data_IF_858963599546
#
_entry.id   IF_858963599546
#
_cell.length_a   1.000
_cell.length_b   1.000
_cell.length_c   1.000
_cell.angle_alpha   90.00
_cell.angle_beta   90.00
_cell.angle_gamma   90.00
#
_symmetry.space_group_name_H-M   'P 1'
#
loop_
_entity.id
_entity.type
_entity.pdbx_description
1 polymer ?
#
# COMPACT_ATOMS: atom_id res chain seq x y z
N UNK A 1 -23.50 -59.93 45.74
CA UNK A 1 -21.67 -59.50 45.04
C UNK A 1 -21.31 -59.22 44.00
N UNK A 2 -21.38 -58.00 43.94
CA UNK A 2 -20.98 -56.55 43.86
C UNK A 2 -19.43 -56.45 43.59
N UNK A 3 -19.12 -56.14 42.46
CA UNK A 3 -17.90 -54.91 42.18
C UNK A 3 -17.83 -54.39 41.39
N UNK A 4 -18.05 -53.54 41.04
CA UNK A 4 -18.00 -51.94 39.59
C UNK A 4 -17.05 -51.69 40.05
N UNK A 5 -15.91 -51.53 39.02
CA UNK A 5 -14.81 -50.74 39.57
C UNK A 5 -14.80 -49.82 38.36
N UNK A 6 -15.30 -48.52 38.73
CA UNK A 6 -15.26 -47.02 37.53
C UNK A 6 -14.21 -46.83 38.23
N UNK A 7 -13.17 -46.19 37.41
CA UNK A 7 -11.71 -45.20 37.02
C UNK A 7 -12.15 -44.34 36.07
N UNK A 8 -12.60 -43.35 36.10
CA UNK A 8 -11.93 -41.90 35.54
C UNK A 8 -11.03 -41.51 34.69
N UNK A 9 -11.83 -41.20 33.41
CA UNK A 9 -11.52 -40.51 32.54
C UNK A 9 -10.47 -39.30 32.80
N UNK A 10 -9.37 -39.80 32.98
CA UNK A 10 -8.22 -38.06 33.18
C UNK A 10 -8.05 -37.77 31.86
N UNK A 11 -8.94 -36.64 31.37
CA UNK A 11 -9.10 -35.27 30.01
C UNK A 11 -8.36 -34.84 30.71
N UNK A 12 -7.15 -34.60 30.60
CA UNK A 12 -5.98 -34.00 30.44
C UNK A 12 -5.85 -32.39 29.40
N UNK A 13 -7.29 -31.69 29.31
CA UNK A 13 -6.87 -30.80 28.42
C UNK A 13 -6.00 -29.67 29.09
N UNK A 14 -4.87 -30.43 28.59
CA UNK A 14 -3.70 -28.95 28.38
C UNK A 14 -3.87 -27.94 27.53
N UNK A 15 -4.76 -26.79 27.62
CA UNK A 15 -5.10 -25.46 27.04
C UNK A 15 -3.70 -25.31 27.36
N UNK A 16 -2.96 -25.39 25.87
CA UNK A 16 -1.33 -24.54 25.85
C UNK A 16 -1.65 -23.33 25.04
N UNK A 17 -1.94 -22.72 25.86
CA UNK A 17 -1.62 -21.19 25.69
C UNK A 17 0.07 -20.95 25.31
N UNK A 18 0.43 -21.08 24.13
CA UNK A 18 1.20 -20.48 23.59
C UNK A 18 0.99 -19.02 22.88
N UNK A 19 2.12 -18.51 23.15
CA UNK A 19 2.19 -16.57 23.15
C UNK A 19 1.94 -16.76 21.00
N UNK A 20 0.71 -16.35 21.38
CA UNK A 20 0.56 -15.46 20.03
C UNK A 20 0.73 -14.34 20.04
N UNK A 21 1.40 -13.39 20.72
CA UNK A 21 1.97 -12.05 20.47
C UNK A 21 3.25 -12.51 20.04
N UNK A 22 3.91 -13.52 20.14
CA UNK A 22 5.65 -13.81 19.44
C UNK A 22 5.81 -14.05 18.20
N UNK A 23 4.60 -14.29 17.19
CA UNK A 23 4.47 -14.29 15.75
C UNK A 23 4.77 -13.61 15.26
N UNK A 24 4.16 -12.54 15.41
CA UNK A 24 3.96 -11.24 14.61
C UNK A 24 4.76 -10.52 13.90
N UNK A 25 6.54 -10.47 14.42
CA UNK A 25 7.04 -10.22 14.14
C UNK A 25 7.90 -10.35 12.79
N UNK A 26 7.82 -11.91 12.92
CA UNK A 26 8.22 -12.76 11.64
C UNK A 26 7.35 -13.26 10.73
N UNK A 27 5.91 -12.76 10.92
CA UNK A 27 4.85 -12.68 9.78
C UNK A 27 5.22 -11.48 9.26
N UNK A 28 5.43 -10.00 9.56
CA UNK A 28 5.99 -8.96 8.67
C UNK A 28 7.10 -9.57 8.55
N UNK A 29 8.50 -9.81 9.22
CA UNK A 29 9.16 -10.07 8.33
C UNK A 29 9.46 -11.00 6.90
N UNK A 30 8.30 -12.23 7.27
CA UNK A 30 8.20 -12.75 6.02
C UNK A 30 7.81 -12.44 4.80
N UNK A 31 6.93 -11.06 4.69
CA UNK A 31 6.35 -10.67 3.85
C UNK A 31 6.93 -9.34 3.30
N UNK A 32 7.48 -8.73 3.75
CA UNK A 32 8.94 -8.04 3.57
C UNK A 32 9.92 -8.72 3.02
N UNK A 33 10.67 -9.46 3.61
CA UNK A 33 11.07 -10.57 2.33
C UNK A 33 10.94 -11.21 1.24
N UNK A 34 9.52 -11.56 1.13
CA UNK A 34 8.65 -12.07 0.23
C UNK A 34 8.43 -11.04 -0.92
N UNK A 35 8.56 -9.94 -0.67
CA UNK A 35 8.18 -8.77 -1.37
C UNK A 35 9.21 -8.02 -2.45
N UNK A 36 10.83 -8.66 -1.83
CA UNK A 36 12.05 -8.36 -2.59
C UNK A 36 12.04 -9.49 -3.32
N UNK A 37 10.98 -10.69 -3.60
CA UNK A 37 11.36 -11.69 -4.78
C UNK A 37 10.01 -11.73 -5.60
N UNK A 38 8.65 -11.59 -5.00
CA UNK A 38 7.61 -11.37 -5.38
C UNK A 38 6.80 -10.54 -4.48
N UNK A 39 6.51 -9.34 -5.27
CA UNK A 39 5.34 -8.31 -4.71
C UNK A 39 3.97 -8.71 -4.80
N UNK A 40 3.63 -9.75 -5.86
CA UNK A 40 2.32 -10.79 -6.06
C UNK A 40 1.81 -11.34 -5.03
N UNK A 41 2.89 -11.95 -4.76
CA UNK A 41 2.84 -13.22 -3.79
C UNK A 41 2.67 -11.96 -2.09
N UNK A 42 3.33 -11.45 -2.04
CA UNK A 42 3.47 -10.73 -0.82
C UNK A 42 2.36 -10.08 -0.32
N UNK A 43 1.87 -9.73 -1.76
CA UNK A 43 0.63 -8.37 -1.40
C UNK A 43 -0.83 -9.82 -1.34
N UNK A 44 -0.78 -10.73 -1.84
CA UNK A 44 -1.75 -11.98 -1.28
C UNK A 44 -1.77 -12.37 -0.23
N UNK A 45 -0.46 -12.58 0.49
CA UNK A 45 0.09 -13.13 1.84
C UNK A 45 -0.58 -11.59 2.79
N UNK A 46 0.36 -10.60 2.62
CA UNK A 46 -0.73 -9.62 3.82
C UNK A 46 -2.31 -9.72 3.61
N UNK A 47 -2.97 -9.87 2.09
CA UNK A 47 -4.20 -9.92 2.02
C UNK A 47 -4.62 -10.68 3.02
N UNK A 48 -4.26 -12.07 3.28
CA UNK A 48 -4.71 -13.20 3.78
C UNK A 48 -4.59 -13.08 4.99
N UNK A 49 -3.21 -12.79 5.66
CA UNK A 49 -3.19 -12.24 7.05
C UNK A 49 -4.17 -10.83 7.49
N UNK A 50 -4.14 -10.30 6.78
CA UNK A 50 -5.42 -8.89 7.54
C UNK A 50 -6.76 -9.89 7.42
N UNK A 51 -6.97 -10.48 6.53
CA UNK A 51 -8.64 -11.38 6.69
C UNK A 51 -8.13 -12.18 7.86
N UNK A 52 -7.52 -13.36 8.16
CA UNK A 52 -7.00 -13.35 9.66
C UNK A 52 -6.85 -12.86 10.64
N UNK A 53 -6.79 -11.72 10.90
CA UNK A 53 -7.03 -10.63 11.66
C UNK A 53 -5.66 -10.44 12.25
N UNK A 54 -4.49 -10.99 12.20
CA UNK A 54 -3.11 -11.48 12.16
C UNK A 54 -2.53 -10.16 11.84
N UNK A 55 -2.34 -9.29 10.64
CA UNK A 55 -1.97 -7.71 10.52
C UNK A 55 -3.16 -7.27 10.48
N UNK A 56 -2.91 -5.69 10.65
CA UNK A 56 -3.84 -4.70 10.50
C UNK A 56 -3.67 -4.01 9.18
N UNK A 57 -4.65 -3.07 8.45
CA UNK A 57 -4.20 -2.29 7.21
C UNK A 57 -3.27 -1.14 7.99
N UNK A 58 -3.46 -0.89 8.96
CA UNK A 58 -2.44 0.30 9.47
C UNK A 58 -1.00 -0.42 9.86
N UNK A 59 -0.97 -1.23 10.78
CA UNK A 59 0.60 -1.61 10.99
C UNK A 59 1.26 -1.85 9.23
N UNK A 60 0.64 -2.31 8.26
CA UNK A 60 1.72 -2.77 6.95
C UNK A 60 1.83 -1.32 6.41
N UNK A 61 1.14 -0.47 6.44
CA UNK A 61 1.15 1.26 5.94
C UNK A 61 2.07 1.76 6.72
N UNK A 62 1.86 1.94 7.61
CA UNK A 62 2.94 2.48 9.27
C UNK A 62 3.98 1.56 9.01
N UNK A 63 4.23 0.74 8.58
CA UNK A 63 5.84 -0.23 8.74
C UNK A 63 6.57 0.18 6.66
N UNK A 64 5.44 0.31 5.56
CA UNK A 64 6.17 0.54 4.89
C UNK A 64 6.42 2.00 4.36
N UNK A 65 5.50 3.15 5.40
CA UNK A 65 6.40 4.73 5.44
C UNK A 65 7.36 4.21 5.90
N UNK A 66 8.00 3.92 7.50
CA UNK A 66 8.61 4.07 8.04
C UNK A 66 9.88 3.62 7.23
N UNK A 67 9.80 2.61 6.85
CA UNK A 67 10.93 1.74 5.96
C UNK A 67 11.24 2.72 4.37
N UNK A 68 10.43 3.44 4.41
CA UNK A 68 11.03 4.23 2.75
C UNK A 68 11.10 5.30 3.50
N UNK A 69 11.18 5.85 4.90
CA UNK A 69 11.56 7.21 5.25
C UNK A 69 12.84 7.25 6.29
N UNK A 70 13.14 5.72 6.63
CA UNK A 70 14.95 5.48 6.92
C UNK A 70 15.15 5.20 5.80
N UNK A 71 15.32 5.64 4.18
CA UNK A 71 15.72 5.56 3.31
C UNK A 71 15.88 3.84 2.95
N UNK A 72 15.23 2.98 3.46
CA UNK A 72 15.55 1.83 2.74
C UNK A 72 14.91 1.53 1.79
N UNK A 73 14.79 0.26 0.84
CA UNK A 73 15.45 -0.11 -0.63
C UNK A 73 13.52 -1.01 -0.40
N UNK A 74 12.63 -0.16 0.19
CA UNK A 74 11.34 -0.85 0.78
C UNK A 74 10.50 -0.71 -0.83
N UNK A 75 10.48 -0.32 -2.09
CA UNK A 75 9.45 0.02 -2.79
C UNK A 75 8.19 -1.13 -3.30
N UNK A 76 9.47 -2.60 -3.23
CA UNK A 76 8.90 -3.39 -3.38
C UNK A 76 7.50 -3.93 -2.27
N UNK A 77 7.84 -3.50 -1.40
CA UNK A 77 7.04 -4.39 0.14
C UNK A 77 5.96 -2.92 0.10
N UNK A 78 6.31 -1.70 -0.23
CA UNK A 78 5.21 -0.58 -0.36
C UNK A 78 4.11 -1.29 -1.33
N UNK A 79 4.82 -1.75 -2.59
CA UNK A 79 3.73 -1.97 -3.07
C UNK A 79 2.81 -2.72 -3.43
N UNK A 80 3.34 -4.11 -2.80
CA UNK A 80 2.89 -5.44 -1.79
C UNK A 80 2.01 -5.09 -1.20
N UNK A 81 1.64 -3.74 -0.38
CA UNK A 81 0.82 -3.60 0.69
C UNK A 81 -0.14 -2.54 -0.02
N UNK A 82 0.45 -1.58 -0.91
CA UNK A 82 -0.79 -1.40 -1.93
C UNK A 82 -1.76 -1.92 -2.78
N UNK A 83 -0.88 -3.13 -3.36
CA UNK A 83 -1.70 -4.35 -4.10
C UNK A 83 -2.78 -5.29 -3.10
N UNK A 84 -2.22 -5.46 -2.18
CA UNK A 84 -3.10 -5.81 -0.96
C UNK A 84 -4.77 -5.12 -0.82
N UNK A 85 -4.37 -3.75 -0.91
CA UNK A 85 -5.61 -3.27 -0.55
C UNK A 85 -6.36 -2.85 -1.92
N UNK A 86 -6.22 -3.39 -2.52
CA UNK A 86 -6.98 -3.52 -3.97
C UNK A 86 -7.31 -5.00 -3.72
N UNK A 87 -6.69 -6.26 -3.42
CA UNK A 87 -7.52 -7.57 -2.99
C UNK A 87 -8.98 -7.25 -1.99
N UNK A 88 -8.38 -6.26 -1.29
CA UNK A 88 -9.25 -6.49 -0.16
C UNK A 88 -10.69 -4.88 -0.56
N UNK A 89 -10.66 -4.27 -1.58
CA UNK A 89 -11.42 -3.38 -1.22
C UNK A 89 -12.95 -3.57 -1.05
N UNK A 90 -13.44 -4.95 -1.37
CA UNK A 90 -14.99 -5.05 -0.95
C UNK A 90 -14.79 -5.40 0.69
N UNK A 91 -13.92 -6.04 1.47
CA UNK A 91 -13.43 -5.65 3.05
C UNK A 91 -13.39 -3.85 3.57
N UNK A 92 -12.73 -3.39 2.94
CA UNK A 92 -11.87 -2.13 3.42
C UNK A 92 -13.47 -1.09 3.66
N UNK A 93 -13.28 -0.03 4.26
CA UNK A 93 -14.19 0.78 4.86
C UNK A 93 -14.85 1.58 3.58
N UNK A 94 -15.83 1.58 2.90
CA UNK A 94 -16.06 2.15 1.72
C UNK A 94 -17.33 3.54 2.22
N UNK A 95 -16.90 3.77 3.68
CA UNK A 95 -18.31 4.97 3.96
C UNK A 95 -16.93 6.48 4.31
N UNK A 96 -17.35 7.46 4.03
CA UNK A 96 -16.52 8.97 3.60
C UNK A 96 -15.82 9.12 4.86
N UNK A 97 -16.72 8.51 6.22
CA UNK A 97 -15.72 8.75 7.36
C UNK A 97 -13.91 8.39 7.55
N UNK A 98 -13.65 6.97 6.39
CA UNK A 98 -12.44 6.60 6.10
C UNK A 98 -11.46 7.46 4.75
N UNK A 99 -11.76 8.53 5.00
CA UNK A 99 -10.95 9.72 3.70
C UNK A 99 -9.85 9.81 4.07
N UNK A 100 -9.23 9.73 5.45
CA UNK A 100 -8.34 9.87 6.02
C UNK A 100 -7.41 8.76 5.91
N UNK A 101 -7.90 7.78 6.05
CA UNK A 101 -7.11 6.62 5.45
C UNK A 101 -6.82 6.57 4.02
N UNK A 102 -7.80 6.46 2.87
CA UNK A 102 -7.87 6.30 1.75
C UNK A 102 -6.91 7.81 1.55
N UNK A 103 -6.58 8.67 1.91
CA UNK A 103 -5.47 9.70 1.52
C UNK A 103 -3.99 9.34 2.14
N UNK A 104 -3.74 8.46 3.55
CA UNK A 104 -2.61 7.62 3.68
C UNK A 104 -2.20 6.54 2.52
N UNK A 105 -3.05 5.93 2.11
CA UNK A 105 -2.71 4.88 0.94
C UNK A 105 -2.65 5.47 -0.02
N UNK A 106 -2.70 6.96 -0.49
CA UNK A 106 -2.16 7.79 -1.80
C UNK A 106 -0.65 8.47 -1.46
N UNK A 107 -0.52 9.02 -0.64
CA UNK A 107 0.40 9.36 0.38
C UNK A 107 1.27 8.56 0.14
N UNK A 108 1.06 6.74 0.60
CA UNK A 108 2.27 5.80 0.33
C UNK A 108 2.88 5.61 -1.23
N UNK A 109 1.69 5.77 -1.94
CA UNK A 109 2.19 5.63 -3.42
C UNK A 109 2.72 6.33 -4.16
N UNK A 110 2.50 7.84 -3.85
CA UNK A 110 3.34 8.70 -4.08
C UNK A 110 4.93 8.41 -3.34
N UNK A 111 5.23 8.50 -1.93
CA UNK A 111 6.59 8.13 -1.35
C UNK A 111 7.37 6.96 -2.31
N UNK A 112 6.03 5.72 -2.52
CA UNK A 112 6.62 4.81 -2.76
C UNK A 112 7.50 4.68 -4.34
N UNK A 113 6.60 5.79 -4.89
CA UNK A 113 7.25 6.19 -6.29
C UNK A 113 8.74 6.88 -6.36
N UNK A 114 8.39 7.97 -5.09
CA UNK A 114 9.08 9.17 -5.27
C UNK A 114 11.38 8.66 -5.04
N UNK A 115 10.79 7.14 -4.36
CA UNK A 115 12.04 6.46 -4.02
C UNK A 115 12.16 5.29 -5.07
N UNK A 116 11.60 4.87 -5.56
CA UNK A 116 11.61 4.28 -7.29
C UNK A 116 11.91 5.20 -8.08
N UNK A 117 12.02 6.31 -8.33
CA UNK A 117 12.50 7.44 -9.30
C UNK A 117 13.77 7.88 -9.01
N UNK A 118 13.97 8.17 -7.38
CA UNK A 118 15.36 8.26 -7.03
C UNK A 118 16.54 7.53 -7.37
N UNK A 119 16.17 6.63 -7.47
CA UNK A 119 16.89 5.05 -8.18
C UNK A 119 17.02 4.90 -9.69
N UNK A 120 16.26 6.10 -10.65
CA UNK A 120 16.15 5.87 -11.58
C UNK A 120 15.49 4.62 -12.22
N UNK A 121 14.43 3.91 -11.68
CA UNK A 121 13.82 2.75 -11.54
C UNK A 121 12.10 3.56 -12.14
N UNK A 122 12.27 4.16 -13.34
CA UNK A 122 11.37 4.64 -13.65
C UNK A 122 10.13 3.99 -14.14
N UNK A 123 9.99 3.13 -14.31
CA UNK A 123 8.92 2.06 -14.80
C UNK A 123 8.43 1.32 -13.52
N UNK A 124 9.36 1.21 -12.06
CA UNK A 124 8.40 1.11 -11.24
C UNK A 124 8.11 1.63 -10.73
N UNK A 125 8.53 3.42 -11.01
CA UNK A 125 7.68 4.38 -9.89
C UNK A 125 6.06 4.94 -10.76
N UNK A 126 6.31 5.02 -12.08
CA UNK A 126 5.11 4.56 -12.73
C UNK A 126 4.12 3.70 -12.44
N UNK A 127 4.12 2.63 -11.99
CA UNK A 127 3.32 1.32 -11.60
C UNK A 127 2.90 2.27 -10.43
N UNK A 128 3.86 2.93 -9.28
CA UNK A 128 3.64 2.87 -7.66
C UNK A 128 2.81 3.78 -7.60
N UNK A 129 2.82 4.99 -8.18
CA UNK A 129 1.99 5.92 -8.30
C UNK A 129 0.87 6.50 -8.49
N UNK A 130 0.61 5.21 -9.15
CA UNK A 130 -1.21 5.28 -9.11
C UNK A 130 -1.55 3.59 -8.88
N UNK A 131 -0.88 3.00 -7.83
CA UNK A 131 -0.74 1.60 -7.12
C UNK A 131 -1.67 2.00 -6.07
N UNK A 132 -2.19 0.74 -5.86
CA UNK A 132 -3.82 0.74 -4.54
C UNK A 132 -4.90 0.88 -4.89
N UNK A 133 -5.93 0.66 -4.17
CA UNK A 133 -7.24 0.86 -4.59
C UNK A 133 -7.86 2.31 -5.33
N UNK A 134 -8.74 2.39 -6.14
CA UNK A 134 -9.12 2.75 -6.99
C UNK A 134 -9.99 4.48 -5.98
N UNK A 135 -10.42 4.16 -4.92
CA UNK A 135 -11.31 5.01 -3.95
C UNK A 135 -10.31 6.10 -4.07
N UNK A 136 -9.09 6.11 -3.21
CA UNK A 136 -7.79 7.66 -3.11
C UNK A 136 -7.56 7.97 -4.49
N UNK A 137 -7.83 7.35 -5.37
CA UNK A 137 -7.71 8.31 -6.94
C UNK A 137 -8.75 9.19 -7.71
N UNK A 138 -9.82 10.34 -6.71
CA UNK A 138 -10.59 10.78 -6.84
C UNK A 138 -10.04 12.32 -6.87
N UNK A 139 -10.61 13.18 -7.66
CA UNK A 139 -10.24 14.57 -8.42
C UNK A 139 -10.50 15.30 -6.90
N UNK A 140 -10.70 14.82 -6.32
CA UNK A 140 -10.73 15.77 -4.85
C UNK A 140 -9.30 15.38 -4.04
N UNK A 141 -8.80 14.31 -4.33
CA UNK A 141 -7.34 13.94 -4.01
C UNK A 141 -6.42 14.34 -4.85
N UNK A 142 -6.53 14.62 -5.71
CA UNK A 142 -5.49 15.08 -6.96
C UNK A 142 -5.82 16.71 -6.78
N UNK A 143 -6.88 17.14 -6.37
CA UNK A 143 -6.96 18.86 -6.59
C UNK A 143 -5.55 19.27 -4.82
N UNK A 144 -6.35 18.29 -4.01
CA UNK A 144 -4.98 18.29 -2.43
C UNK A 144 -4.10 18.12 -2.79
N UNK A 145 -3.40 17.44 -3.41
CA UNK A 145 -1.97 16.86 -3.45
C UNK A 145 -1.54 17.27 -4.57
N UNK A 146 -1.39 18.38 -5.24
CA UNK A 146 -0.44 18.48 -6.45
C UNK A 146 0.57 17.88 -6.78
N UNK A 147 1.33 18.26 -5.67
CA UNK A 147 2.47 17.47 -5.87
C UNK A 147 2.83 15.96 -6.58
N UNK A 148 1.80 15.26 -6.29
CA UNK A 148 1.24 14.03 -6.26
C UNK A 148 0.71 13.72 -7.94
N UNK A 149 0.04 14.72 -8.31
CA UNK A 149 -0.40 14.61 -9.58
C UNK A 149 0.11 15.28 -10.43
N UNK A 150 1.80 16.29 -10.15
CA UNK A 150 2.70 16.30 -10.79
C UNK A 150 3.69 15.61 -11.05
N UNK A 151 4.31 14.61 -10.17
CA UNK A 151 4.78 13.61 -9.90
C UNK A 151 4.33 12.64 -11.15
N UNK A 152 3.25 12.20 -11.04
CA UNK A 152 2.19 11.22 -11.77
C UNK A 152 2.67 11.44 -13.32
N UNK A 153 1.96 12.84 -13.08
CA UNK A 153 1.74 13.35 -14.81
C UNK A 153 3.56 13.09 -15.29
N UNK A 154 4.38 13.70 -14.53
CA UNK A 154 6.06 13.31 -15.31
C UNK A 154 6.20 12.02 -15.41
N UNK A 155 6.04 11.22 -14.52
CA UNK A 155 6.39 9.74 -15.08
C UNK A 155 5.89 9.02 -16.05
N UNK A 156 4.35 9.22 -16.31
CA UNK A 156 3.86 9.26 -17.59
C UNK A 156 4.53 9.65 -18.73
N UNK A 157 4.97 10.95 -18.94
CA UNK A 157 5.87 11.01 -19.86
C UNK A 157 7.16 10.82 -20.07
N UNK A 158 7.82 10.47 -18.58
CA UNK A 158 9.11 10.01 -18.97
C UNK A 158 8.78 8.39 -19.14
N UNK A 159 8.23 7.55 -19.63
CA UNK A 159 7.84 6.35 -19.63
C UNK A 159 6.79 6.73 -20.81
N UNK A 160 6.52 7.37 -21.81
CA UNK A 160 6.20 7.67 -23.34
C UNK A 160 4.81 8.06 -23.33
N UNK A 161 4.18 8.41 -22.12
CA UNK A 161 2.58 9.33 -22.03
C UNK A 161 2.44 10.08 -21.81
N UNK A 162 3.51 10.84 -23.09
CA UNK A 162 3.70 12.54 -22.82
C UNK A 162 2.10 12.93 -23.23
N UNK A 163 1.67 12.91 -24.03
CA UNK A 163 0.09 13.52 -24.42
C UNK A 163 -1.13 12.95 -23.34
N UNK A 164 -0.87 11.90 -22.55
CA UNK A 164 -1.62 11.21 -21.82
C UNK A 164 -1.57 12.23 -20.22
N UNK A 165 0.21 12.37 -19.81
CA UNK A 165 0.38 13.53 -18.88
C UNK A 165 -0.20 14.47 -18.66
N UNK A 166 -0.29 15.34 -20.27
CA UNK A 166 -0.50 16.90 -20.73
C UNK A 166 -2.47 16.90 -20.86
N UNK A 167 -2.91 15.75 -20.92
CA UNK A 167 -4.47 15.96 -21.04
C UNK A 167 -4.90 15.60 -19.52
N UNK A 168 -4.36 15.00 -18.76
CA UNK A 168 -4.19 14.84 -17.47
C UNK A 168 -4.64 15.49 -16.35
N UNK A 169 -2.93 16.65 -16.35
CA UNK A 169 -3.32 17.87 -15.75
C UNK A 169 -4.16 19.01 -16.71
N UNK A 170 -4.47 19.46 -18.07
CA UNK A 170 -5.41 19.86 -18.71
C UNK A 170 -6.75 19.90 -18.47
N UNK A 171 -6.97 18.28 -17.68
CA UNK A 171 -8.48 17.99 -17.16
C UNK A 171 -9.05 18.51 -15.65
N UNK A 172 -8.12 19.14 -15.10
CA UNK A 172 -8.22 20.01 -13.62
C UNK A 172 -9.25 21.02 -13.95
N UNK A 173 -9.91 21.08 -13.07
CA UNK A 173 -10.76 22.54 -12.94
C UNK A 173 -9.47 23.76 -12.51
N UNK A 174 -8.72 23.57 -11.38
CA UNK A 174 -7.76 24.42 -11.33
C UNK A 174 -6.58 23.83 -11.50
N UNK A 175 -5.10 24.73 -11.86
CA UNK A 175 -4.06 24.11 -11.81
C UNK A 175 -3.24 24.63 -11.39
N UNK A 176 -2.69 24.45 -9.96
CA UNK A 176 -2.01 25.14 -9.17
C UNK A 176 -0.25 24.29 -8.59
N UNK A 177 0.56 24.84 -7.79
CA UNK A 177 1.43 24.29 -7.08
C UNK A 177 2.29 23.59 -8.31
N UNK A 178 2.75 22.19 -7.33
CA UNK A 178 4.01 21.61 -8.30
C UNK A 178 2.97 20.92 -10.12
N UNK A 179 1.72 21.05 -9.99
CA UNK A 179 1.05 20.73 -11.06
C UNK A 179 1.10 21.44 -12.31
N UNK A 180 0.73 22.78 -12.16
CA UNK A 180 1.13 23.84 -12.99
C UNK A 180 2.53 23.52 -13.63
N UNK A 181 3.92 23.96 -12.46
CA UNK A 181 4.94 23.40 -13.13
C UNK A 181 5.16 22.45 -13.82
N UNK A 182 4.55 21.22 -13.39
CA UNK A 182 5.01 19.82 -14.46
C UNK A 182 4.16 20.34 -15.57
N UNK A 183 3.00 21.30 -15.71
CA UNK A 183 2.42 21.47 -17.13
C UNK A 183 3.40 21.74 -18.13
N UNK A 184 4.10 23.41 -17.41
CA UNK A 184 5.02 24.32 -18.06
C UNK A 184 5.95 23.38 -18.49
N UNK A 185 6.99 22.50 -17.64
CA UNK A 185 7.94 21.28 -17.95
C UNK A 185 7.56 20.62 -19.42
N UNK A 186 6.07 20.01 -19.17
CA UNK A 186 5.81 19.41 -20.09
C UNK A 186 5.32 19.76 -21.75
N UNK A 187 5.10 21.30 -21.53
CA UNK A 187 4.70 21.98 -22.92
C UNK A 187 5.76 23.13 -23.35
N UNK A 188 6.61 23.42 -22.51
CA UNK A 188 7.91 24.28 -22.69
C UNK A 188 6.67 25.93 -23.15
N UNK A 189 6.10 26.07 -22.29
CA UNK A 189 4.79 27.67 -22.05
C UNK A 189 5.03 27.83 -20.83
N UNK A 190 5.32 28.95 -20.93
CA UNK A 190 5.39 29.79 -19.97
C UNK A 190 3.88 30.03 -18.88
#
# INVERSE_FOLDING_TARGET
MTTRVICILSLCIASAFLPACDQKPQLIAGVVTQASTSRSTAAANIAALIKQGKLTTDEVLTLAFDKLERGEDATAFAGAVLDSFVMLEGWLPDVQEFEIFYRRVGRLALVAAMRAAEKDRFDEARELVFAGPKRWQSEAYWLRYPDHDALASMLMARTGEKQGAIERLRSRPVLEGDAAEAMKALTGRE
#
